data_IF_351770921322
#
_entry.id   IF_351770921322
#
_cell.length_a   1.000
_cell.length_b   1.000
_cell.length_c   1.000
_cell.angle_alpha   90.00
_cell.angle_beta   90.00
_cell.angle_gamma   90.00
#
_symmetry.space_group_name_H-M   'P 1'
#
loop_
_entity.id
_entity.type
_entity.pdbx_description
1 polymer ?
#
# COMPACT_ATOMS: atom_id res chain seq x y z
N UNK A 1 44.93 35.50 -9.66
CA UNK A 1 45.15 34.49 -8.69
C UNK A 1 43.73 33.99 -9.13
N UNK A 2 43.89 32.36 -9.49
CA UNK A 2 42.64 31.33 -9.88
C UNK A 2 42.17 31.13 -8.64
N UNK A 3 40.80 31.41 -8.37
CA UNK A 3 40.16 30.46 -7.08
C UNK A 3 39.55 29.17 -7.32
N UNK A 4 40.06 28.39 -7.20
CA UNK A 4 39.62 27.27 -7.43
C UNK A 4 38.27 26.94 -5.98
N UNK A 5 37.22 26.78 -6.31
CA UNK A 5 36.20 26.34 -5.77
C UNK A 5 36.34 24.95 -5.59
N UNK A 6 36.66 24.25 -4.74
CA UNK A 6 36.32 22.82 -4.53
C UNK A 6 35.08 22.58 -4.27
N UNK A 7 34.20 22.06 -5.17
CA UNK A 7 32.51 21.02 -5.42
C UNK A 7 33.53 19.63 -4.53
N UNK A 8 32.94 20.05 -3.67
CA UNK A 8 32.27 18.78 -2.64
C UNK A 8 31.03 17.86 -3.24
N UNK A 9 30.99 16.83 -3.80
CA UNK A 9 30.25 15.93 -3.98
C UNK A 9 30.20 15.44 -2.85
N UNK A 10 28.86 15.32 -2.08
CA UNK A 10 28.66 14.52 -1.34
C UNK A 10 27.54 13.73 -2.33
N UNK A 11 28.14 12.31 -2.27
CA UNK A 11 27.32 11.49 -3.07
C UNK A 11 26.36 10.91 -1.89
N UNK A 12 25.30 11.53 -1.58
CA UNK A 12 24.03 11.18 -1.48
C UNK A 12 23.66 9.43 -1.52
N UNK A 13 24.20 7.80 -1.03
CA UNK A 13 23.48 7.41 -1.34
C UNK A 13 22.13 6.91 -0.99
N UNK A 14 21.02 7.45 -2.11
CA UNK A 14 19.53 7.52 -1.54
C UNK A 14 18.92 6.09 -1.46
N UNK A 15 19.07 5.95 0.09
CA UNK A 15 18.33 4.40 0.16
C UNK A 15 17.10 5.17 -0.07
N UNK A 16 16.58 4.58 -0.97
CA UNK A 16 15.04 4.43 -1.51
C UNK A 16 14.28 3.77 -0.51
N UNK A 17 12.94 4.37 0.26
CA UNK A 17 12.19 3.42 0.95
C UNK A 17 10.90 3.51 0.74
N UNK A 18 10.32 3.01 0.51
CA UNK A 18 8.84 2.74 -0.21
C UNK A 18 8.11 1.95 0.18
N UNK A 19 6.61 1.49 1.13
CA UNK A 19 6.08 0.57 1.82
C UNK A 19 6.89 -0.12 1.91
N UNK A 20 6.25 -1.51 2.14
CA UNK A 20 6.63 -2.51 1.57
C UNK A 20 7.63 -2.45 0.90
N UNK A 21 9.15 -2.27 0.75
CA UNK A 21 9.86 -2.07 -0.68
C UNK A 21 9.31 -2.50 -1.88
N UNK A 22 9.02 -1.50 -2.90
CA UNK A 22 8.37 -2.29 -3.90
C UNK A 22 8.69 -3.70 -4.27
N UNK A 23 9.68 -4.39 -3.88
CA UNK A 23 10.30 -5.35 -4.16
C UNK A 23 9.87 -6.50 -3.48
N UNK A 24 9.59 -5.91 -2.12
CA UNK A 24 8.92 -7.15 -1.01
C UNK A 24 7.38 -7.71 -1.55
N UNK A 25 6.59 -6.60 -1.78
CA UNK A 25 5.61 -6.59 -2.50
C UNK A 25 5.28 -8.02 -3.50
N UNK A 26 6.63 -7.41 -4.48
CA UNK A 26 6.74 -8.62 -6.12
C UNK A 26 7.01 -10.19 -5.41
N UNK A 27 8.25 -10.04 -4.32
CA UNK A 27 8.69 -11.23 -3.83
C UNK A 27 7.68 -11.89 -2.75
N UNK A 28 6.51 -11.30 -2.36
CA UNK A 28 5.35 -11.84 -1.38
C UNK A 28 4.65 -12.57 -2.33
N UNK A 29 4.21 -12.08 -3.86
CA UNK A 29 3.60 -11.92 -4.33
C UNK A 29 3.94 -14.03 -5.23
N UNK A 30 4.99 -13.59 -5.80
CA UNK A 30 5.90 -14.77 -5.93
C UNK A 30 5.98 -16.22 -5.49
N UNK A 31 6.57 -16.47 -4.11
CA UNK A 31 6.46 -17.25 -3.06
C UNK A 31 5.13 -17.12 -2.55
N UNK A 32 3.66 -16.87 -2.74
CA UNK A 32 2.58 -17.12 -2.79
C UNK A 32 2.56 -18.15 -3.91
N UNK A 33 2.86 -17.84 -4.98
CA UNK A 33 2.27 -18.69 -6.53
C UNK A 33 3.53 -19.97 -6.11
N UNK A 34 4.68 -19.79 -5.62
CA UNK A 34 5.62 -20.81 -5.29
C UNK A 34 4.79 -22.50 -4.22
N UNK A 35 4.18 -21.00 -2.99
CA UNK A 35 3.66 -21.96 -1.68
C UNK A 35 2.72 -22.54 -2.61
N UNK A 36 1.38 -22.20 -3.18
CA UNK A 36 0.70 -22.82 -3.99
C UNK A 36 0.97 -24.13 -5.00
N UNK A 37 2.25 -23.94 -5.60
CA UNK A 37 2.85 -24.61 -6.36
C UNK A 37 3.16 -26.10 -5.43
N UNK A 38 3.91 -26.19 -4.70
CA UNK A 38 4.34 -26.88 -3.50
C UNK A 38 3.03 -27.88 -2.45
N UNK A 39 1.99 -26.75 -2.83
CA UNK A 39 0.77 -27.41 -1.73
C UNK A 39 -0.68 -27.41 -2.50
N UNK A 40 -0.58 -28.12 -4.01
CA UNK A 40 -1.02 -28.30 -5.04
C UNK A 40 -2.89 -28.65 -4.66
N UNK A 41 -2.81 -29.74 -3.63
CA UNK A 41 -4.26 -31.11 -2.80
C UNK A 41 -4.71 -29.61 -2.27
N UNK A 42 -3.94 -28.66 -1.08
CA UNK A 42 -4.70 -27.43 -0.18
C UNK A 42 -4.94 -26.01 -1.01
N UNK A 43 -4.38 -25.94 -2.22
CA UNK A 43 -4.78 -24.59 -2.86
C UNK A 43 -5.84 -24.85 -4.40
N UNK A 44 -5.55 -23.82 -4.66
CA UNK A 44 -6.07 -23.72 -6.07
C UNK A 44 -5.09 -23.35 -7.47
N UNK A 45 -4.00 -24.39 -7.14
CA UNK A 45 -3.20 -24.23 -7.73
C UNK A 45 -3.38 -24.95 -9.08
N UNK A 46 -4.13 -25.67 -9.55
CA UNK A 46 -4.42 -26.86 -10.67
C UNK A 46 -5.15 -25.28 -11.79
N UNK A 47 -6.05 -25.00 -10.95
CA UNK A 47 -6.67 -23.69 -11.52
C UNK A 47 -5.83 -22.47 -12.10
N UNK A 48 -4.77 -22.12 -11.20
CA UNK A 48 -4.11 -20.76 -11.33
C UNK A 48 -3.27 -21.64 -12.33
N UNK A 49 -2.62 -22.68 -12.44
CA UNK A 49 -2.20 -23.13 -13.88
C UNK A 49 -3.21 -22.81 -15.24
N UNK A 50 -4.32 -23.49 -15.06
CA UNK A 50 -4.91 -23.36 -16.25
C UNK A 50 -5.25 -21.69 -16.23
N UNK A 51 -5.28 -20.82 -15.37
CA UNK A 51 -5.66 -19.33 -15.86
C UNK A 51 -4.49 -18.35 -16.36
N UNK A 52 -3.11 -19.26 -16.04
CA UNK A 52 -2.35 -19.06 -17.03
C UNK A 52 -2.34 -18.90 -18.15
N UNK A 53 -2.22 -20.52 -18.58
CA UNK A 53 -2.37 -21.03 -20.11
C UNK A 53 -3.42 -20.37 -20.79
N UNK A 54 -4.46 -19.85 -20.11
CA UNK A 54 -5.61 -18.98 -20.79
C UNK A 54 -5.25 -17.70 -21.08
N UNK A 55 -3.79 -17.42 -20.51
CA UNK A 55 -3.79 -15.72 -20.92
C UNK A 55 -2.63 -16.31 -21.59
N UNK A 56 -1.87 -17.44 -22.56
CA UNK A 56 -1.16 -17.56 -23.07
C UNK A 56 0.37 -17.02 -22.09
N UNK A 57 0.75 -17.58 -20.98
CA UNK A 57 1.74 -17.73 -19.68
C UNK A 57 1.85 -18.56 -19.02
N UNK A 58 3.48 -18.82 -18.61
CA UNK A 58 3.78 -20.05 -18.09
C UNK A 58 3.05 -19.49 -16.60
N UNK A 59 3.22 -20.40 -15.55
CA UNK A 59 2.51 -20.03 -14.83
C UNK A 59 4.02 -19.01 -13.46
N UNK A 60 5.01 -19.54 -14.00
CA UNK A 60 6.55 -18.39 -13.37
C UNK A 60 6.37 -17.36 -14.41
N UNK A 61 5.64 -16.90 -15.73
CA UNK A 61 5.26 -15.84 -16.33
C UNK A 61 4.25 -15.14 -15.78
N UNK A 62 3.39 -16.00 -15.06
CA UNK A 62 1.92 -15.09 -14.32
C UNK A 62 2.39 -14.72 -13.38
N UNK A 63 3.14 -15.39 -12.37
CA UNK A 63 3.80 -14.96 -10.94
C UNK A 63 4.53 -13.60 -11.07
N UNK A 64 5.37 -13.44 -11.75
CA UNK A 64 6.04 -12.32 -12.17
C UNK A 64 5.24 -11.08 -12.87
N UNK A 65 4.32 -11.10 -13.44
CA UNK A 65 3.28 -10.56 -13.88
C UNK A 65 2.59 -9.67 -12.63
N UNK A 66 2.19 -11.03 -11.76
CA UNK A 66 1.32 -10.51 -10.55
C UNK A 66 1.88 -9.53 -9.56
N UNK A 67 3.39 -9.98 -9.37
CA UNK A 67 4.20 -9.27 -8.46
C UNK A 67 4.41 -8.59 -9.01
N UNK A 68 4.71 -8.17 -10.38
CA UNK A 68 5.39 -6.66 -10.90
C UNK A 68 4.09 -5.86 -10.82
N UNK A 69 2.75 -6.26 -11.10
CA UNK A 69 1.42 -5.38 -10.83
C UNK A 69 1.61 -4.96 -9.45
N UNK A 70 2.09 -5.99 -8.23
CA UNK A 70 1.52 -5.30 -7.10
C UNK A 70 2.93 -4.48 -6.94
N UNK A 71 4.09 -4.55 -7.15
CA UNK A 71 5.38 -3.51 -7.23
C UNK A 71 4.92 -2.09 -8.05
N UNK A 72 4.54 -2.12 -9.30
CA UNK A 72 3.59 -1.01 -9.77
C UNK A 72 2.83 0.12 -9.10
N UNK A 73 1.93 -0.26 -7.94
CA UNK A 73 1.18 0.61 -6.97
C UNK A 73 1.77 1.44 -6.51
N UNK A 74 2.99 1.73 -5.80
CA UNK A 74 3.73 2.65 -5.25
C UNK A 74 3.88 3.63 -6.59
N UNK A 75 4.04 3.30 -7.52
CA UNK A 75 4.51 4.20 -8.66
C UNK A 75 3.27 4.94 -9.62
N UNK A 76 1.80 4.62 -9.21
CA UNK A 76 0.80 5.44 -9.41
C UNK A 76 0.86 6.69 -9.33
N UNK A 77 0.53 7.69 -10.78
CA UNK A 77 0.41 9.30 -10.97
C UNK A 77 -1.01 9.22 -10.99
N UNK A 78 -1.49 8.76 -10.12
CA UNK A 78 -2.64 9.26 -9.85
C UNK A 78 -3.48 10.08 -8.85
N UNK A 79 -2.44 10.55 -7.73
CA UNK A 79 -3.02 11.47 -6.71
C UNK A 79 -2.30 12.59 -6.84
N UNK A 80 -2.70 13.73 -6.66
CA UNK A 80 -2.51 15.30 -7.19
C UNK A 80 -2.66 16.15 -6.00
N UNK A 81 -2.06 16.76 -5.61
CA UNK A 81 -2.83 17.85 -4.14
C UNK A 81 -2.68 19.24 -4.93
N UNK A 82 -3.23 20.10 -4.50
CA UNK A 82 -3.06 21.59 -5.27
C UNK A 82 -2.44 22.39 -4.22
N UNK A 83 -1.76 23.53 -4.38
CA UNK A 83 -1.52 24.09 -3.33
C UNK A 83 -2.25 25.59 -2.94
N UNK A 84 -2.24 25.25 -1.28
CA UNK A 84 -3.23 26.36 -1.22
C UNK A 84 -3.27 27.32 -1.50
N UNK A 85 -2.04 27.92 -1.79
CA UNK A 85 -1.60 29.71 -2.59
C UNK A 85 -1.73 29.43 -3.52
N UNK A 86 -1.03 28.83 -4.59
CA UNK A 86 -0.80 28.92 -6.11
C UNK A 86 -1.57 28.40 -7.13
N UNK A 87 -2.75 27.16 -6.29
CA UNK A 87 -3.40 26.37 -7.35
C UNK A 87 -3.12 25.40 -7.78
N UNK A 88 -1.69 25.41 -7.64
CA UNK A 88 -0.24 24.69 -8.43
C UNK A 88 -0.69 23.14 -8.02
N UNK A 89 -1.08 21.65 -8.86
CA UNK A 89 -1.23 20.31 -8.65
C UNK A 89 -0.16 20.10 -9.24
N UNK A 90 0.72 19.18 -8.10
CA UNK A 90 1.38 18.53 -8.07
C UNK A 90 1.24 17.28 -7.59
N UNK A 91 2.04 15.64 -8.42
CA UNK A 91 2.14 14.67 -7.72
C UNK A 91 2.86 13.91 -5.69
N UNK A 92 3.94 15.03 -6.29
CA UNK A 92 4.78 15.12 -5.02
C UNK A 92 5.27 16.56 -4.26
N UNK A 93 5.51 16.38 -3.00
CA UNK A 93 6.27 17.87 -2.86
C UNK A 93 7.60 17.70 -3.26
N UNK A 94 8.19 19.15 -3.32
CA UNK A 94 9.30 19.19 -3.71
C UNK A 94 10.81 18.58 -3.12
N UNK A 95 10.60 18.68 -1.67
CA UNK A 95 11.23 17.51 -0.52
C UNK A 95 11.43 16.53 -0.78
N UNK A 96 10.62 15.56 -1.22
CA UNK A 96 10.36 14.33 -1.37
C UNK A 96 11.78 13.36 -2.29
N UNK A 97 12.35 14.68 -2.89
CA UNK A 97 13.36 14.05 -3.69
C UNK A 97 14.72 13.24 -2.97
N UNK A 98 14.61 13.76 -1.51
CA UNK A 98 15.56 13.63 -0.36
C UNK A 98 15.12 12.51 0.91
N UNK A 99 13.92 12.40 0.39
CA UNK A 99 13.34 11.46 2.29
C UNK A 99 12.24 10.93 1.28
N UNK A 100 12.67 9.67 0.54
CA UNK A 100 12.03 8.39 -0.08
C UNK A 100 10.36 7.93 0.43
N UNK A 101 10.16 8.75 0.83
CA UNK A 101 8.36 8.17 0.96
C UNK A 101 7.40 9.19 -0.07
N UNK A 102 8.04 10.04 -0.76
CA UNK A 102 6.78 11.41 -0.66
C UNK A 102 6.06 11.06 -2.21
N UNK A 103 5.01 10.20 -2.64
CA UNK A 103 4.22 10.37 -4.02
C UNK A 103 3.11 10.58 -2.97
N UNK A 104 2.07 11.18 -3.34
CA UNK A 104 1.07 10.92 -2.45
C UNK A 104 -0.14 10.34 -2.45
N UNK A 105 0.21 9.12 -3.68
CA UNK A 105 -0.45 7.55 -4.01
C UNK A 105 0.01 7.24 -2.52
N UNK A 106 1.02 7.60 -2.00
CA UNK A 106 1.03 6.46 -0.63
C UNK A 106 0.19 6.85 0.60
N UNK A 107 -0.68 8.37 0.43
CA UNK A 107 -1.53 8.00 1.22
C UNK A 107 -2.84 7.37 1.29
N UNK A 108 -2.64 6.89 0.23
CA UNK A 108 -3.89 5.51 0.05
C UNK A 108 -3.89 4.37 0.60
N UNK A 109 -2.21 3.39 1.43
CA UNK A 109 -1.74 2.17 1.36
C UNK A 109 -1.98 2.28 3.13
N UNK A 110 -2.99 2.93 3.90
CA UNK A 110 -2.94 2.64 5.02
C UNK A 110 -4.37 1.80 5.71
N UNK A 111 -4.54 1.60 6.61
CA UNK A 111 -6.12 1.65 7.60
C UNK A 111 -5.64 1.34 8.75
N UNK A 112 -6.15 2.32 9.12
CA UNK A 112 -5.96 2.87 10.73
C UNK A 112 -6.40 2.10 11.86
N UNK A 113 -5.85 1.06 12.25
CA UNK A 113 -6.31 0.65 13.41
C UNK A 113 -6.51 0.73 14.53
N UNK A 114 -5.54 2.25 15.20
CA UNK A 114 -5.76 2.60 15.98
C UNK A 114 -6.95 3.79 16.27
N UNK A 115 -8.25 4.16 15.27
CA UNK A 115 -8.90 5.11 15.56
C UNK A 115 -10.53 4.03 15.00
N UNK A 116 -10.25 2.83 14.37
CA UNK A 116 -11.61 2.42 13.86
C UNK A 116 -12.17 3.09 12.62
N UNK A 117 -13.72 3.17 12.94
CA UNK A 117 -14.63 3.40 12.00
C UNK A 117 -14.54 5.15 11.27
N UNK A 118 -14.45 5.80 9.91
CA UNK A 118 -14.04 6.63 9.72
C UNK A 118 -15.63 7.91 9.33
N UNK A 119 -15.11 8.91 8.70
CA UNK A 119 -16.22 9.94 8.43
C UNK A 119 -16.55 9.39 6.71
N UNK A 120 -16.48 8.55 6.17
CA UNK A 120 -16.99 7.53 5.07
C UNK A 120 -17.64 6.89 5.29
N UNK A 121 -17.71 6.14 6.66
CA UNK A 121 -18.75 5.09 6.93
C UNK A 121 -17.79 3.68 6.82
N UNK A 122 -16.55 3.70 6.84
CA UNK A 122 -15.87 2.36 6.67
C UNK A 122 -15.94 1.90 7.85
N UNK A 123 -15.23 0.39 7.89
CA UNK A 123 -15.01 0.01 9.07
C UNK A 123 -13.44 0.16 10.09
N UNK A 124 -12.98 0.79 9.15
CA UNK A 124 -11.41 0.95 9.47
C UNK A 124 -11.07 2.83 8.39
N UNK A 125 -10.50 3.99 9.14
CA UNK A 125 -10.43 5.15 8.03
C UNK A 125 -8.60 4.87 7.30
N UNK A 126 -8.49 5.25 6.48
CA UNK A 126 -7.48 5.56 5.76
C UNK A 126 -6.61 6.47 6.93
N UNK A 127 -5.29 7.01 5.93
CA UNK A 127 -4.51 8.39 6.70
C UNK A 127 -5.30 9.28 6.94
N UNK A 128 -4.92 10.03 7.93
CA UNK A 128 -5.77 11.29 8.43
C UNK A 128 -4.86 12.05 9.60
N UNK A 129 -4.53 12.87 8.79
CA UNK A 129 -3.51 13.58 10.13
C UNK A 129 -3.93 14.16 11.66
N UNK A 130 -5.40 14.95 11.54
CA UNK A 130 -5.56 15.23 12.77
C UNK A 130 -6.12 13.87 13.71
N UNK A 131 -6.31 12.57 12.94
CA UNK A 131 -6.91 11.53 14.02
C UNK A 131 -5.33 10.52 14.17
N UNK A 132 -4.32 11.05 13.48
CA UNK A 132 -2.93 10.24 14.00
C UNK A 132 -2.88 9.84 15.29
N UNK A 133 -2.62 9.03 16.02
CA UNK A 133 -1.79 8.38 17.64
C UNK A 133 -0.80 8.35 17.60
N UNK A 134 -0.15 8.09 16.53
CA UNK A 134 1.29 8.08 16.53
C UNK A 134 1.99 8.93 15.50
N UNK A 135 2.15 9.89 16.16
CA UNK A 135 3.06 10.91 15.56
C UNK A 135 4.62 10.17 15.09
N UNK A 136 4.77 11.18 14.16
CA UNK A 136 6.52 11.35 13.76
C UNK A 136 6.74 12.47 13.18
N UNK A 137 8.13 12.71 12.95
CA UNK A 137 8.62 13.73 11.93
C UNK A 137 8.56 14.19 10.69
N UNK A 138 7.78 13.11 9.98
CA UNK A 138 7.65 12.75 8.61
C UNK A 138 6.37 13.47 8.15
N UNK A 139 5.43 13.09 9.13
CA UNK A 139 3.84 13.27 9.01
C UNK A 139 3.81 14.84 9.62
N UNK A 140 5.13 15.54 11.08
CA UNK A 140 4.55 17.08 11.28
C UNK A 140 5.58 17.30 9.77
N UNK A 141 6.05 17.02 9.10
CA UNK A 141 6.66 18.00 7.85
C UNK A 141 6.07 17.93 7.05
N UNK A 142 4.93 16.63 6.65
CA UNK A 142 3.47 16.91 5.83
C UNK A 142 2.99 17.94 5.76
N UNK A 143 2.25 17.87 7.07
CA UNK A 143 1.39 18.72 7.50
C UNK A 143 1.51 20.41 6.93
N UNK A 144 3.21 20.50 7.77
CA UNK A 144 3.63 21.91 7.74
C UNK A 144 3.95 22.38 5.93
N UNK A 145 4.20 21.42 5.37
CA UNK A 145 4.11 21.69 3.82
C UNK A 145 2.81 21.82 2.87
N UNK A 146 1.81 20.86 3.44
CA UNK A 146 0.68 20.56 2.92
C UNK A 146 -0.68 21.53 3.46
N UNK A 147 -0.04 22.85 3.84
CA UNK A 147 -0.57 23.03 5.03
C UNK A 147 -1.79 24.19 4.79
N UNK A 148 -3.07 23.26 4.23
CA UNK A 148 -4.25 24.31 3.69
C UNK A 148 -4.66 23.82 2.24
N UNK A 149 -3.80 22.73 1.69
CA UNK A 149 -3.31 22.04 0.58
C UNK A 149 -4.42 21.29 0.27
N UNK A 150 -5.22 21.22 -0.88
CA UNK A 150 -6.37 20.42 -1.39
C UNK A 150 -6.48 19.01 -2.02
N UNK A 151 -7.13 18.39 -2.25
CA UNK A 151 -6.85 16.92 -3.09
C UNK A 151 -7.92 17.93 -4.49
N UNK A 152 -7.14 17.36 -5.75
CA UNK A 152 -7.34 17.77 -6.67
C UNK A 152 -8.78 17.87 -7.40
N UNK A 153 -9.39 18.32 -7.59
CA UNK A 153 -10.72 18.04 -8.08
C UNK A 153 -11.15 18.06 -9.59
N UNK A 154 -9.92 18.04 -10.68
CA UNK A 154 -9.95 18.97 -11.94
C UNK A 154 -11.10 20.35 -11.79
N UNK A 155 -11.57 20.06 -13.08
CA UNK A 155 -12.58 21.33 -13.58
C UNK A 155 -13.75 21.85 -11.88
N UNK A 156 -13.61 21.13 -10.92
CA UNK A 156 -14.12 21.46 -9.79
C UNK A 156 -13.95 22.91 -8.72
N UNK A 157 -14.92 23.46 -8.67
CA UNK A 157 -14.58 24.86 -8.09
C UNK A 157 -14.25 24.90 -7.02
N UNK A 158 -13.18 24.48 -6.74
CA UNK A 158 -11.76 24.45 -5.61
C UNK A 158 -10.40 25.95 -6.40
N UNK A 159 -10.29 26.64 -5.62
CA UNK A 159 -9.29 27.28 -6.05
C UNK A 159 -8.55 27.65 -5.33
N UNK A 160 -7.05 27.78 -5.17
CA UNK A 160 -6.42 28.49 -4.46
C UNK A 160 -6.53 29.83 -4.59
N UNK A 161 -6.12 30.60 -3.33
CA UNK A 161 -6.43 32.33 -2.48
C UNK A 161 -6.47 33.07 -3.31
N UNK A 162 -5.59 33.22 -4.70
CA UNK A 162 -5.91 33.98 -6.12
C UNK A 162 -6.91 33.57 -7.35
N UNK A 163 -7.68 32.50 -6.60
CA UNK A 163 -8.38 32.17 -7.78
C UNK A 163 -7.32 31.39 -9.25
N UNK A 164 -6.25 31.14 -9.00
CA UNK A 164 -5.00 30.85 -9.61
C UNK A 164 -5.58 29.13 -9.80
N UNK A 165 -6.17 28.32 -10.12
CA UNK A 165 -5.68 26.79 -10.60
C UNK A 165 -6.00 26.61 -12.08
N UNK A 166 -5.31 25.99 -12.78
CA UNK A 166 -5.62 25.36 -14.04
C UNK A 166 -5.04 24.04 -13.97
N UNK A 167 -5.60 23.67 -12.96
CA UNK A 167 -5.16 21.73 -12.97
C UNK A 167 -5.82 21.22 -14.22
N UNK A 168 -4.76 19.93 -14.55
CA UNK A 168 -4.91 19.74 -15.79
C UNK A 168 -5.36 17.91 -15.10
N UNK A 169 -5.70 17.90 -14.15
CA UNK A 169 -6.01 16.07 -13.34
C UNK A 169 -7.18 16.29 -12.54
N UNK A 170 -7.11 15.37 -12.22
CA UNK A 170 -8.67 14.78 -11.12
C UNK A 170 -9.27 13.64 -10.56
N UNK A 171 -7.69 13.87 -9.21
CA UNK A 171 -7.80 13.50 -8.00
C UNK A 171 -9.22 12.44 -7.27
N UNK A 172 -10.01 13.84 -6.85
CA UNK A 172 -11.12 13.44 -6.23
C UNK A 172 -12.07 12.59 -7.37
N UNK A 173 -12.32 12.80 -8.33
CA UNK A 173 -13.68 12.32 -9.55
C UNK A 173 -12.81 11.34 -9.45
N UNK A 174 -11.60 10.98 -9.79
CA UNK A 174 -11.18 9.50 -10.56
C UNK A 174 -10.68 8.58 -9.63
N UNK A 175 -9.40 8.90 -8.66
CA UNK A 175 -9.14 8.06 -8.02
C UNK A 175 -9.87 7.83 -6.55
N UNK A 176 -10.33 8.81 -6.04
CA UNK A 176 -11.02 8.64 -4.68
C UNK A 176 -12.11 8.04 -4.76
N UNK A 177 -12.71 8.44 -5.96
CA UNK A 177 -14.06 7.87 -6.50
C UNK A 177 -13.93 6.47 -6.87
N UNK A 178 -12.93 5.83 -7.05
CA UNK A 178 -12.70 4.45 -7.62
C UNK A 178 -12.42 3.87 -6.38
N UNK A 179 -12.11 4.41 -4.81
CA UNK A 179 -11.69 3.85 -3.85
C UNK A 179 -12.77 3.77 -2.70
N UNK A 180 -14.26 4.92 -3.19
CA UNK A 180 -14.99 5.12 -2.40
C UNK A 180 -16.46 3.66 -2.68
N UNK A 181 -15.90 2.33 -2.41
CA UNK A 181 -16.02 1.03 -2.01
C UNK A 181 -17.37 1.27 -0.86
N UNK A 182 -19.18 1.09 -1.54
CA UNK A 182 -19.89 0.85 -0.26
C UNK A 182 -20.02 2.27 0.88
N UNK A 183 -19.34 3.21 0.35
CA UNK A 183 -19.12 4.44 1.30
C UNK A 183 -19.24 5.52 0.83
N UNK A 184 -19.28 7.02 1.82
CA UNK A 184 -19.59 8.60 0.87
C UNK A 184 -18.44 9.29 0.95
N UNK A 185 -18.43 10.23 0.30
CA UNK A 185 -17.36 10.96 0.23
C UNK A 185 -17.81 12.12 0.10
N UNK A 186 -18.14 13.35 0.40
CA UNK A 186 -18.16 14.74 -0.30
C UNK A 186 -16.34 15.71 -0.58
N UNK A 187 -16.80 16.49 -1.10
CA UNK A 187 -15.47 17.02 -1.95
C UNK A 187 -15.23 18.34 -0.30
N UNK A 188 -16.03 18.87 0.52
CA UNK A 188 -15.08 19.19 1.50
C UNK A 188 -14.70 18.70 2.73
N UNK A 189 -14.62 17.23 2.20
CA UNK A 189 -13.65 15.96 3.33
C UNK A 189 -12.21 16.39 2.67
N UNK A 190 -11.80 17.05 1.37
CA UNK A 190 -10.82 17.18 0.94
C UNK A 190 -9.75 18.53 0.42
N UNK A 191 -10.74 19.59 1.11
CA UNK A 191 -10.22 20.82 1.03
C UNK A 191 -9.15 21.10 1.81
N UNK A 192 -9.00 20.30 2.54
CA UNK A 192 -7.59 20.99 3.49
C UNK A 192 -7.28 19.79 4.17
N UNK A 193 -5.46 19.30 3.76
CA UNK A 193 -4.98 18.02 3.99
C UNK A 193 -4.90 17.60 5.31
N UNK A 194 -4.75 18.87 6.50
CA UNK A 194 -4.90 18.69 7.81
C UNK A 194 -5.80 17.81 8.16
N UNK A 195 -7.03 17.87 7.77
CA UNK A 195 -8.17 16.72 8.32
C UNK A 195 -8.77 16.00 7.48
N UNK A 196 -7.76 15.94 6.17
CA UNK A 196 -9.00 14.89 4.78
C UNK A 196 -8.82 13.66 5.90
N UNK A 197 -9.97 13.06 5.28
CA UNK A 197 -9.60 11.47 5.29
C UNK A 197 -9.94 10.49 4.23
N UNK A 198 -8.45 9.98 4.08
CA UNK A 198 -8.27 9.67 2.91
C UNK A 198 -9.05 7.66 3.61
N UNK A 199 -9.65 7.27 2.04
CA UNK A 199 -10.02 5.79 1.94
C UNK A 199 -9.47 4.59 2.29
N UNK A 200 -9.62 3.72 2.85
CA UNK A 200 -8.49 2.77 3.64
C UNK A 200 -8.01 1.69 2.53
N UNK A 201 -6.71 1.10 2.21
CA UNK A 201 -5.98 0.40 1.44
C UNK A 201 -7.45 -0.80 1.12
N UNK A 202 -8.06 -1.47 1.42
CA UNK A 202 -8.55 -2.31 1.66
C UNK A 202 -9.70 -1.84 0.55
N UNK A 203 -10.49 -0.50 0.96
CA UNK A 203 -10.92 -0.35 -0.66
C UNK A 203 -10.50 -0.44 -1.72
N UNK A 204 -9.09 0.46 -1.81
CA UNK A 204 -8.77 -0.10 -3.07
C UNK A 204 -8.16 -1.21 -3.32
N UNK A 205 -7.77 -2.77 -2.60
CA UNK A 205 -8.01 -3.63 -3.21
C UNK A 205 -9.41 -4.04 -3.03
N UNK A 206 -10.07 -3.72 -2.66
CA UNK A 206 -11.60 -4.51 -3.29
C UNK A 206 -12.11 -3.90 -4.85
N UNK A 207 -11.83 -2.28 -4.88
CA UNK A 207 -12.17 -2.02 -6.12
C UNK A 207 -11.19 -2.71 -7.20
N UNK A 208 -9.76 -2.80 -7.05
CA UNK A 208 -8.98 -3.98 -8.39
C UNK A 208 -9.73 -5.26 -8.03
N UNK A 209 -9.72 -6.04 -7.29
CA UNK A 209 -10.73 -6.73 -7.22
C UNK A 209 -11.60 -6.95 -8.03
N UNK A 210 -12.54 -6.59 -7.84
CA UNK A 210 -14.44 -6.20 -8.51
C UNK A 210 -13.69 -5.90 -9.92
N UNK A 211 -12.84 -5.08 -10.40
CA UNK A 211 -12.01 -4.83 -11.70
C UNK A 211 -11.78 -5.86 -12.46
N UNK A 212 -10.94 -6.38 -11.54
CA UNK A 212 -10.29 -7.96 -12.03
C UNK A 212 -11.51 -9.04 -12.11
N UNK A 213 -12.72 -9.03 -11.06
CA UNK A 213 -13.45 -10.06 -11.72
C UNK A 213 -14.32 -9.51 -12.60
N UNK A 214 -14.63 -8.60 -13.41
CA UNK A 214 -15.08 -7.95 -14.25
C UNK A 214 -14.53 -8.52 -15.61
N UNK A 215 -13.28 -8.33 -15.74
CA UNK A 215 -12.31 -8.20 -16.65
C UNK A 215 -11.29 -9.44 -17.24
N UNK A 216 -11.53 -10.10 -16.01
CA UNK A 216 -10.02 -11.34 -15.42
C UNK A 216 -9.01 -11.03 -16.06
N UNK A 217 -8.53 -9.64 -15.99
CA UNK A 217 -7.48 -9.35 -16.64
C UNK A 217 -5.86 -9.61 -15.52
N UNK A 218 -4.63 -10.55 -15.69
CA UNK A 218 -3.86 -10.74 -14.72
C UNK A 218 -3.80 -9.50 -14.00
N UNK A 219 -2.78 -8.87 -14.25
CA UNK A 219 -2.51 -7.23 -13.93
C UNK A 219 -3.30 -6.63 -12.85
N UNK A 220 -4.50 -6.37 -13.07
CA UNK A 220 -5.47 -5.95 -12.24
C UNK A 220 -5.64 -6.67 -10.64
N UNK A 221 -5.64 -8.17 -10.87
CA UNK A 221 -5.49 -9.04 -9.70
C UNK A 221 -4.06 -8.83 -8.92
N UNK A 222 -2.67 -8.60 -9.91
CA UNK A 222 -1.94 -7.93 -9.12
C UNK A 222 -1.84 -7.07 -8.19
N UNK A 223 -2.33 -5.80 -9.35
CA UNK A 223 -2.50 -4.33 -8.02
C UNK A 223 -3.62 -4.71 -6.73
N UNK A 224 -4.26 -5.75 -6.70
CA UNK A 224 -4.89 -6.46 -5.01
C UNK A 224 -3.82 -7.01 -4.46
N UNK A 225 -2.81 -7.40 -5.01
CA UNK A 225 -1.66 -7.94 -4.05
C UNK A 225 -0.80 -6.92 -3.07
N UNK A 226 -0.67 -5.55 -3.40
CA UNK A 226 -0.44 -4.73 -3.31
C UNK A 226 -1.05 -4.26 -1.46
N UNK A 227 -2.03 -4.32 -1.26
CA UNK A 227 -3.03 -4.66 0.15
C UNK A 227 -2.33 -5.41 1.01
N UNK A 228 -0.65 -6.44 0.70
CA UNK A 228 0.28 -6.54 1.66
C UNK A 228 0.82 -5.38 2.11
N UNK A 229 0.46 -4.39 2.22
CA UNK A 229 0.84 -3.46 2.84
C UNK A 229 0.13 -3.54 4.40
N UNK A 230 -1.19 -3.87 4.43
CA UNK A 230 -1.82 -4.19 5.48
C UNK A 230 -0.87 -5.45 6.50
N UNK A 231 -0.09 -5.81 5.91
CA UNK A 231 0.59 -6.77 7.34
C UNK A 231 2.52 -5.97 7.10
N UNK A 232 2.48 -4.52 6.88
CA UNK A 232 3.45 -3.78 6.64
C UNK A 232 2.92 -2.96 8.41
N UNK A 233 3.47 -2.71 10.02
CA UNK A 233 3.33 -2.29 10.57
C UNK A 233 2.79 -0.85 10.83
N UNK A 234 3.86 -0.07 10.26
CA UNK A 234 3.30 1.10 10.26
C UNK A 234 2.40 1.52 9.15
N UNK A 235 1.98 0.71 8.39
CA UNK A 235 0.88 1.04 7.54
C UNK A 235 -0.67 0.88 8.35
N UNK A 236 -0.53 0.15 9.12
CA UNK A 236 -1.71 -0.19 10.10
C UNK A 236 -1.71 0.63 11.46
N UNK A 237 -1.08 1.27 12.27
CA UNK A 237 -0.24 2.02 13.21
C UNK A 237 -0.16 3.20 12.12
N UNK A 238 -0.72 3.62 11.38
CA UNK A 238 -1.06 5.11 10.56
C UNK A 238 0.35 6.05 10.74
N UNK A 239 1.76 5.68 10.45
CA UNK A 239 2.60 6.57 10.31
C UNK A 239 3.84 6.59 9.10
N UNK A 240 3.63 7.46 8.93
CA UNK A 240 5.16 7.58 7.78
C UNK A 240 6.32 7.87 8.53
N UNK A 241 6.53 7.64 9.60
CA UNK A 241 7.50 8.09 10.66
C UNK A 241 8.30 6.94 11.56
N UNK A 242 8.75 6.91 12.25
CA UNK A 242 9.54 6.21 13.69
C UNK A 242 9.70 4.28 12.95
N UNK A 243 10.80 4.70 12.12
CA UNK A 243 11.56 3.67 11.43
C UNK A 243 11.16 3.26 10.17
N UNK A 244 9.90 3.81 9.93
CA UNK A 244 9.31 3.38 8.70
C UNK A 244 10.18 2.66 7.28
N UNK A 245 10.86 3.96 6.78
CA UNK A 245 11.94 3.17 5.34
C UNK A 245 13.13 2.81 5.81
N UNK A 246 13.15 2.52 7.53
CA UNK A 246 14.55 1.73 7.95
C UNK A 246 13.49 0.35 8.40
N UNK A 247 12.83 -0.15 8.13
CA UNK A 247 12.34 -1.07 9.36
C UNK A 247 12.15 -2.20 7.53
N UNK A 248 11.62 -1.34 6.23
CA UNK A 248 11.00 -2.39 5.34
C UNK A 248 12.41 -2.57 3.94
N UNK A 249 13.32 -1.65 4.48
CA UNK A 249 14.46 -1.37 3.89
C UNK A 249 15.32 -2.73 4.62
N UNK A 250 15.17 -2.49 5.99
CA UNK A 250 15.74 -3.99 6.79
C UNK A 250 15.08 -5.61 6.05
N UNK A 251 13.61 -5.34 5.87
CA UNK A 251 12.98 -6.62 5.42
C UNK A 251 13.54 -7.25 4.25
N UNK A 252 13.66 -6.36 3.27
CA UNK A 252 14.17 -6.71 2.13
C UNK A 252 15.45 -6.92 1.76
N UNK A 253 16.40 -6.47 2.62
CA UNK A 253 17.93 -6.81 2.94
C UNK A 253 17.80 -8.30 3.60
N UNK A 254 17.11 -8.50 4.68
CA UNK A 254 17.18 -9.89 5.60
C UNK A 254 16.43 -10.95 4.53
N UNK A 255 15.54 -10.89 3.90
CA UNK A 255 14.31 -11.28 3.04
C UNK A 255 14.78 -13.15 2.81
N UNK A 256 16.10 -13.12 2.27
CA UNK A 256 16.53 -14.44 1.99
C UNK A 256 17.79 -14.63 3.03
N UNK A 257 18.31 -13.88 3.81
CA UNK A 257 19.34 -14.45 4.90
C UNK A 257 18.13 -14.98 6.42
N UNK A 258 17.14 -14.33 6.40
CA UNK A 258 16.54 -14.57 7.40
C UNK A 258 15.19 -15.64 7.04
N UNK A 259 15.28 -16.41 6.00
CA UNK A 259 14.30 -17.18 5.45
C UNK A 259 12.97 -16.90 5.61
N UNK A 260 12.89 -15.28 5.50
CA UNK A 260 11.54 -15.13 5.85
C UNK A 260 10.11 -15.26 5.15
N UNK A 261 10.33 -16.28 4.15
CA UNK A 261 9.24 -16.86 3.05
C UNK A 261 9.37 -18.58 3.54
N UNK A 262 10.09 -19.22 4.52
CA UNK A 262 9.80 -19.84 5.25
C UNK A 262 8.49 -20.78 4.91
N UNK A 263 8.21 -21.92 4.42
CA UNK A 263 6.93 -22.27 3.76
C UNK A 263 6.53 -23.07 5.14
N UNK A 264 6.79 -23.44 6.18
CA UNK A 264 6.25 -23.87 7.52
C UNK A 264 5.57 -22.84 8.25
N UNK A 265 6.29 -21.94 8.19
CA UNK A 265 5.93 -20.27 8.87
C UNK A 265 4.56 -19.95 7.86
N UNK A 266 4.49 -20.20 6.76
CA UNK A 266 3.56 -19.43 5.94
C UNK A 266 2.20 -20.42 5.74
N UNK A 267 2.48 -21.85 5.88
CA UNK A 267 1.35 -22.94 6.36
C UNK A 267 1.04 -22.89 7.20
N UNK A 268 1.13 -22.13 8.73
CA UNK A 268 0.86 -21.88 9.87
C UNK A 268 0.29 -20.33 9.77
N UNK A 269 0.38 -19.39 9.17
CA UNK A 269 -0.38 -18.71 8.78
C UNK A 269 -1.46 -18.67 7.83
N UNK A 270 -1.60 -19.75 6.91
CA UNK A 270 -2.52 -19.82 6.17
C UNK A 270 -3.71 -20.46 7.37
N UNK A 271 -3.91 -21.12 8.32
CA UNK A 271 -4.68 -21.45 9.50
C UNK A 271 -5.07 -20.22 10.07
N UNK A 272 -4.55 -18.92 9.89
CA UNK A 272 -5.25 -17.95 10.80
C UNK A 272 -6.15 -16.97 10.01
N UNK A 273 -6.31 -17.09 9.24
CA UNK A 273 -7.32 -16.46 8.11
C UNK A 273 -8.05 -17.25 7.68
N UNK A 274 -9.72 -16.35 8.28
CA UNK A 274 -10.70 -17.11 7.12
C UNK A 274 -11.02 -16.66 5.65
N UNK A 275 -10.72 -18.01 4.94
CA UNK A 275 -11.08 -17.95 3.52
C UNK A 275 -12.17 -17.30 3.22
N UNK A 276 -12.27 -16.26 2.14
CA UNK A 276 -13.20 -15.68 1.57
C UNK A 276 -14.21 -16.37 0.75
N UNK A 277 -15.37 -16.27 1.39
CA UNK A 277 -16.06 -17.50 0.59
C UNK A 277 -16.73 -17.50 -0.37
N UNK A 278 -16.54 -18.88 -1.63
CA UNK A 278 -16.75 -18.60 -2.63
C UNK A 278 -17.95 -17.49 -3.53
N UNK A 279 -18.62 -17.70 -3.28
CA UNK A 279 -19.74 -17.11 -3.33
C UNK A 279 -19.88 -15.21 -2.86
N UNK A 280 -19.16 -15.10 -2.41
CA UNK A 280 -18.76 -13.15 -2.11
C UNK A 280 -17.76 -12.69 -3.03
N UNK A 281 -18.16 -11.37 -3.25
CA UNK A 281 -17.03 -10.77 -3.63
C UNK A 281 -16.44 -9.20 -3.37
N UNK A 282 -16.70 -9.49 -1.85
CA UNK A 282 -16.13 -8.86 -0.76
C UNK A 282 -14.77 -9.84 -0.20
N UNK A 283 -13.81 -8.94 -0.16
CA UNK A 283 -12.39 -9.51 0.05
C UNK A 283 -11.66 -8.82 1.52
N UNK A 284 -12.47 -7.71 1.38
CA UNK A 284 -11.80 -6.42 2.45
C UNK A 284 -12.46 -7.51 4.25
N UNK A 285 -13.07 -8.16 4.46
CA UNK A 285 -12.96 -9.12 5.94
C UNK A 285 -11.74 -9.99 5.77
N UNK A 286 -10.77 -10.82 4.57
CA UNK A 286 -10.07 -10.97 4.85
C UNK A 286 -8.73 -10.11 4.66
N UNK A 287 -8.94 -8.77 3.90
CA UNK A 287 -7.75 -8.03 4.44
C UNK A 287 -8.11 -7.33 5.29
N UNK A 288 -9.05 -6.92 6.58
CA UNK A 288 -9.13 -6.47 7.75
C UNK A 288 -8.59 -7.20 9.10
N UNK A 289 -8.31 -8.50 8.68
CA UNK A 289 -7.75 -10.08 9.28
C UNK A 289 -6.27 -9.64 9.07
N UNK A 290 -5.71 -9.04 8.07
CA UNK A 290 -4.27 -8.74 7.91
C UNK A 290 -3.79 -7.97 8.45
N UNK A 291 -5.05 -6.87 8.43
CA UNK A 291 -4.26 -5.35 9.36
C UNK A 291 -4.23 -5.69 10.78
N UNK A 292 -5.58 -6.51 11.41
CA UNK A 292 -5.18 -6.69 12.54
C UNK A 292 -4.37 -7.23 13.43
N UNK A 293 -3.57 -8.31 12.22
CA UNK A 293 -2.69 -9.10 13.00
C UNK A 293 -1.50 -8.47 12.59
N UNK A 294 -1.30 -7.33 11.72
CA UNK A 294 -0.10 -6.64 11.78
C UNK A 294 -0.15 -5.57 12.86
N UNK A 295 -1.32 -5.08 13.01
CA UNK A 295 -1.32 -3.91 14.13
C UNK A 295 -1.29 -4.71 15.73
N UNK A 296 -1.46 -5.91 15.81
CA UNK A 296 -1.31 -6.30 17.01
C UNK A 296 0.31 -7.10 17.49
N UNK A 297 0.85 -7.56 16.33
CA UNK A 297 2.19 -8.26 16.26
C UNK A 297 3.40 -6.80 15.90
N UNK A 298 3.05 -6.06 15.28
CA UNK A 298 4.18 -4.89 14.59
C UNK A 298 4.48 -3.78 15.09
N UNK A 299 3.82 -3.65 16.61
CA UNK A 299 4.02 -2.12 17.03
C UNK A 299 5.68 -1.89 17.59
N UNK A 300 6.52 -3.15 17.87
CA UNK A 300 7.87 -3.28 18.72
C UNK A 300 8.66 -2.42 17.44
N UNK A 301 8.40 -2.30 16.06
CA UNK A 301 9.21 -2.22 14.66
C UNK A 301 9.22 -0.71 14.75
N UNK A 302 8.33 -0.02 15.24
CA UNK A 302 8.04 1.71 15.29
C UNK A 302 9.12 1.90 16.08
N UNK A 303 9.82 1.35 16.95
CA UNK A 303 10.51 1.78 18.38
C UNK A 303 12.37 1.24 18.07
N UNK A 304 11.86 -0.10 17.90
CA UNK A 304 13.13 -1.14 17.60
C UNK A 304 14.10 -1.05 16.42
N UNK A 305 15.30 -0.60 16.30
CA UNK A 305 16.08 -0.79 14.83
C UNK A 305 16.72 -2.27 15.42
N UNK A 306 16.89 -2.90 16.45
CA UNK A 306 17.58 -4.15 16.96
C UNK A 306 16.83 -5.29 15.95
N UNK A 307 18.03 -6.00 15.26
CA UNK A 307 17.83 -6.97 14.33
C UNK A 307 17.27 -8.19 15.10
N UNK A 308 16.97 -8.67 15.95
CA UNK A 308 16.32 -9.63 16.99
C UNK A 308 14.94 -8.96 17.05
N UNK A 309 14.40 -7.60 17.62
CA UNK A 309 13.15 -7.78 17.60
C UNK A 309 12.78 -7.54 15.96
N UNK A 310 13.10 -6.80 15.32
CA UNK A 310 12.55 -7.32 13.68
C UNK A 310 12.52 -8.40 12.95
N UNK A 311 13.55 -9.45 13.37
CA UNK A 311 13.55 -10.77 13.11
C UNK A 311 12.51 -11.13 13.54
N UNK A 312 12.03 -11.26 14.79
CA UNK A 312 10.65 -11.97 15.89
C UNK A 312 9.71 -11.28 14.58
N UNK A 313 9.47 -10.07 14.34
CA UNK A 313 8.00 -9.33 14.15
C UNK A 313 7.84 -10.15 12.61
N UNK A 314 9.67 -9.88 11.88
CA UNK A 314 9.24 -10.05 10.34
C UNK A 314 8.79 -11.92 10.25
N UNK A 315 9.54 -12.89 10.72
CA UNK A 315 8.87 -14.09 10.80
C UNK A 315 7.28 -14.00 11.06
N UNK A 316 6.54 -13.31 11.37
CA UNK A 316 5.37 -13.02 11.79
C UNK A 316 4.37 -12.78 9.78
N UNK A 317 4.73 -11.46 10.50
CA UNK A 317 4.22 -10.27 9.33
C UNK A 317 4.52 -11.19 7.72
N UNK A 318 5.67 -11.35 7.37
CA UNK A 318 6.10 -11.72 6.05
C UNK A 318 5.28 -13.24 5.91
N UNK A 319 5.34 -14.11 6.53
CA UNK A 319 4.53 -15.91 6.60
C UNK A 319 3.03 -15.31 6.19
N UNK A 320 2.35 -14.23 6.99
CA UNK A 320 1.10 -13.67 6.53
C UNK A 320 0.76 -13.08 5.68
N UNK A 321 1.46 -12.32 4.82
CA UNK A 321 1.40 -11.81 3.34
C UNK A 321 1.56 -12.48 2.63
N UNK A 322 2.25 -13.35 2.53
CA UNK A 322 2.05 -15.06 1.71
C UNK A 322 0.90 -15.10 1.67
N UNK A 323 0.57 -15.59 2.99
CA UNK A 323 -0.68 -16.45 2.80
C UNK A 323 -1.65 -15.77 3.29
N UNK A 324 -1.99 -14.17 3.11
CA UNK A 324 -3.21 -13.28 2.27
C UNK A 324 -3.18 -13.46 0.75
N UNK A 325 -2.26 -13.03 0.18
CA UNK A 325 -2.03 -13.26 -1.47
C UNK A 325 -2.69 -14.95 -1.87
N UNK A 326 -2.18 -15.74 -1.42
CA UNK A 326 -2.26 -17.33 -0.91
C UNK A 326 -4.25 -17.36 -1.08
N UNK A 327 -4.59 -16.78 -0.22
CA UNK A 327 -6.25 -16.72 0.20
C UNK A 327 -6.72 -16.09 -1.36
N UNK A 328 -6.08 -14.75 -1.59
CA UNK A 328 -6.68 -14.23 -2.32
C UNK A 328 -6.61 -14.62 -4.15
N UNK A 329 -5.52 -15.78 -4.41
CA UNK A 329 -5.42 -16.06 -5.28
C UNK A 329 -6.59 -17.43 -5.33
N UNK A 330 -6.26 -18.12 -4.30
CA UNK A 330 -7.37 -19.11 -4.28
C UNK A 330 -8.95 -18.84 -4.35
N UNK A 331 -9.04 -17.63 -3.72
CA UNK A 331 -10.48 -17.42 -4.04
C UNK A 331 -10.74 -16.76 -5.35
N UNK A 332 -9.80 -15.77 -6.07
CA UNK A 332 -9.64 -15.73 -7.56
C UNK A 332 -10.02 -16.79 -8.60
N UNK A 333 -9.68 -17.60 -8.22
CA UNK A 333 -9.87 -19.27 -9.19
C UNK A 333 -11.22 -19.68 -8.80
N UNK A 334 -11.98 -19.31 -8.14
CA UNK A 334 -13.10 -20.28 -7.86
C UNK A 334 -14.33 -19.55 -7.84
N UNK A 335 -13.96 -17.70 -8.21
CA UNK A 335 -15.02 -16.64 -7.93
C UNK A 335 -15.39 -16.22 -9.70
N UNK A 336 -14.06 -16.92 -10.50
CA UNK A 336 -14.51 -16.58 -12.23
C UNK A 336 -14.71 -17.81 -12.35
#
# INVERSE_FOLDING_TARGET
MKKILALCSLALIGSNAQAFSQETHKRIVVDAVNYMAQNPTTTQYSKLKQYANANNLTIDALANLLGQAAYDVDDFEDTFFCGAITGDCVQAPLWGAAQSIVKYTSYWHFQNHTQGADSHGNDFGGYNYEKLTVWGNVDSLAATWLKGDYLDDGAGGETGWFRADDTQYNTYGVTEANYRVDSHSNYSMYDDFEEMPFQPIDNLGQYWYQSFLQSGHPQLLGFVFHTTDLLQPHHTWTTSALNHSSWESWVKDYYDQEDLNNLQLVRSAMATFTPVAKNSQDIRPLLTQGGAFSYAQGGIVLNSQDHYDRLTTAKQVIPHAIAMVVHLLNHAMVSR
#
